data_IF_370045088934
#
_entry.id   IF_370045088934
#
_cell.length_a   1.000
_cell.length_b   1.000
_cell.length_c   1.000
_cell.angle_alpha   90.00
_cell.angle_beta   90.00
_cell.angle_gamma   90.00
#
_symmetry.space_group_name_H-M   'P 1'
#
loop_
_entity.id
_entity.type
_entity.pdbx_description
1 polymer ?
#
# COMPACT_ATOMS: atom_id res chain seq x y z
N UNK A 1 -7.42 25.31 20.51
CA UNK A 1 -6.00 24.71 20.24
C UNK A 1 -6.50 23.36 19.87
N UNK A 2 -7.16 22.44 20.78
CA UNK A 2 -7.42 20.69 20.86
C UNK A 2 -8.70 20.66 19.76
N UNK A 3 -9.66 21.48 19.66
CA UNK A 3 -10.78 21.28 18.82
C UNK A 3 -10.46 21.22 17.42
N UNK A 4 -9.48 22.29 17.15
CA UNK A 4 -8.57 22.55 15.48
C UNK A 4 -7.95 21.12 15.05
N UNK A 5 -7.62 19.99 16.12
CA UNK A 5 -6.35 18.69 15.61
C UNK A 5 -7.37 17.80 16.21
N UNK A 6 -8.83 18.42 16.63
CA UNK A 6 -9.69 16.95 16.38
C UNK A 6 -10.28 16.38 15.05
N UNK A 7 -10.05 17.52 14.32
CA UNK A 7 -10.91 17.14 12.84
C UNK A 7 -9.61 17.06 11.80
N UNK A 8 -8.12 17.07 12.33
CA UNK A 8 -7.11 16.21 11.42
C UNK A 8 -7.10 14.73 11.33
N UNK A 9 -6.99 14.21 10.18
CA UNK A 9 -6.45 13.01 9.99
C UNK A 9 -5.44 12.53 10.93
N UNK A 10 -4.87 11.25 10.63
CA UNK A 10 -3.82 10.94 11.34
C UNK A 10 -2.85 11.32 10.83
N UNK A 11 -1.67 11.73 10.98
CA UNK A 11 -0.22 12.54 11.19
C UNK A 11 0.84 11.02 10.33
N UNK A 12 1.35 11.48 9.24
CA UNK A 12 2.28 10.58 9.20
C UNK A 12 3.75 10.02 10.32
N UNK A 13 4.13 9.22 10.37
CA UNK A 13 4.88 9.11 11.21
C UNK A 13 6.13 9.52 10.97
N UNK A 14 6.45 10.38 9.60
CA UNK A 14 7.87 11.00 9.92
C UNK A 14 7.77 12.61 10.50
N UNK A 15 6.47 12.93 10.40
CA UNK A 15 5.87 14.32 11.36
C UNK A 15 6.76 14.69 12.50
N UNK A 16 6.52 13.81 13.20
CA UNK A 16 7.20 13.77 14.44
C UNK A 16 8.50 14.48 14.36
N UNK A 17 9.42 13.69 13.24
CA UNK A 17 11.01 14.19 13.32
C UNK A 17 11.24 15.24 12.04
N UNK A 18 9.94 15.68 11.74
CA UNK A 18 10.60 17.05 10.63
C UNK A 18 10.66 18.44 11.34
N UNK A 19 10.18 18.34 12.21
CA UNK A 19 10.74 20.09 13.17
C UNK A 19 12.26 20.09 13.56
N UNK A 20 12.56 18.77 14.17
CA UNK A 20 14.11 18.74 14.61
C UNK A 20 15.03 18.73 13.67
N UNK A 21 14.64 18.08 12.17
CA UNK A 21 15.53 17.96 11.23
C UNK A 21 15.95 19.17 10.70
N UNK A 22 14.20 19.87 10.68
CA UNK A 22 14.49 20.93 9.61
C UNK A 22 14.85 22.36 10.74
N UNK A 23 15.06 22.13 12.15
CA UNK A 23 15.66 23.26 12.70
C UNK A 23 17.90 22.90 12.78
N UNK A 24 18.12 21.30 12.51
CA UNK A 24 19.23 21.12 12.66
C UNK A 24 20.04 21.57 11.03
N UNK A 25 18.88 21.66 10.43
CA UNK A 25 19.62 21.41 8.58
C UNK A 25 19.82 19.86 8.01
N UNK A 26 18.72 20.14 6.98
CA UNK A 26 19.16 18.66 6.50
C UNK A 26 20.50 18.96 5.90
N UNK A 27 21.36 17.16 6.22
CA UNK A 27 22.60 16.57 5.13
C UNK A 27 21.94 17.04 3.62
N UNK A 28 23.22 17.67 2.64
CA UNK A 28 22.67 16.66 1.21
C UNK A 28 21.99 15.19 1.16
N UNK A 29 21.03 14.97 0.34
CA UNK A 29 21.14 13.61 0.08
C UNK A 29 21.41 13.10 -0.56
N UNK A 30 22.50 11.87 -0.44
CA UNK A 30 22.74 10.65 -1.20
C UNK A 30 21.78 9.99 -1.78
N UNK A 31 22.13 10.59 -3.33
CA UNK A 31 21.08 9.67 -4.57
C UNK A 31 22.10 8.93 -4.77
N UNK A 32 23.02 8.06 -4.24
CA UNK A 32 23.87 7.91 -5.24
C UNK A 32 23.01 6.11 -4.99
N UNK A 33 22.90 5.43 -6.37
CA UNK A 33 22.33 4.31 -6.46
C UNK A 33 22.73 3.16 -4.93
N UNK A 34 20.95 2.76 -4.14
CA UNK A 34 21.60 1.68 -2.91
C UNK A 34 21.44 0.20 -3.41
N UNK A 35 22.42 -0.18 -2.20
CA UNK A 35 23.35 -1.51 -2.59
C UNK A 35 22.07 -2.34 -3.33
N UNK A 36 22.80 -3.14 -4.14
CA UNK A 36 21.60 -4.53 -5.23
C UNK A 36 21.66 -5.49 -4.32
N UNK A 37 20.48 -5.92 -4.21
CA UNK A 37 20.36 -7.05 -3.65
C UNK A 37 19.83 -8.05 -4.46
N UNK A 38 20.47 -9.34 -4.63
CA UNK A 38 19.81 -10.65 -5.16
C UNK A 38 18.75 -11.48 -4.30
N UNK A 39 17.80 -12.14 -5.13
CA UNK A 39 17.00 -13.21 -4.35
C UNK A 39 17.00 -13.39 -3.06
N UNK A 40 18.35 -14.10 -2.76
CA UNK A 40 18.26 -14.71 -1.37
C UNK A 40 18.75 -13.83 -0.52
N UNK A 41 19.18 -12.25 -0.62
CA UNK A 41 18.99 -11.08 -0.17
C UNK A 41 17.93 -10.49 0.27
N UNK A 42 16.78 -10.88 -1.40
CA UNK A 42 15.40 -9.84 -0.80
C UNK A 42 14.87 -11.17 0.07
N UNK A 43 15.07 -12.89 -0.13
CA UNK A 43 13.59 -13.58 0.68
C UNK A 43 14.67 -13.23 2.48
N UNK A 44 15.77 -12.88 2.24
CA UNK A 44 16.03 -12.90 3.93
C UNK A 44 15.42 -11.25 4.73
N UNK A 45 15.52 -10.22 3.74
CA UNK A 45 15.37 -8.88 4.55
C UNK A 45 13.50 -9.48 4.65
N UNK A 46 12.70 -10.07 3.84
CA UNK A 46 11.33 -10.34 3.79
C UNK A 46 11.29 -11.45 5.22
N UNK A 47 12.05 -12.46 5.43
CA UNK A 47 11.27 -12.80 6.58
C UNK A 47 12.15 -12.13 8.21
N UNK A 48 13.35 -11.24 8.04
CA UNK A 48 13.59 -10.32 8.76
C UNK A 48 12.47 -9.07 9.33
N UNK A 49 11.38 -9.41 8.63
CA UNK A 49 10.45 -8.65 8.49
C UNK A 49 10.44 -6.94 8.33
N UNK A 50 11.87 -6.69 7.17
CA UNK A 50 11.83 -5.46 6.81
C UNK A 50 11.13 -4.91 5.24
N UNK A 51 10.96 -3.97 4.86
CA UNK A 51 10.07 -3.45 3.74
C UNK A 51 10.56 -3.44 2.55
N UNK A 52 9.80 -4.32 1.89
CA UNK A 52 9.92 -4.75 0.17
C UNK A 52 9.20 -4.49 -0.33
N UNK A 53 9.57 -2.83 -0.84
CA UNK A 53 8.42 -2.37 -1.66
C UNK A 53 8.66 -2.76 -3.32
N UNK A 54 7.51 -2.89 -4.18
CA UNK A 54 7.65 -3.28 -5.32
C UNK A 54 6.68 -1.86 -6.24
N UNK A 55 7.51 -1.32 -6.73
CA UNK A 55 6.96 0.33 -7.23
C UNK A 55 6.50 0.11 -8.32
N UNK A 56 6.39 -1.02 -9.30
CA UNK A 56 6.00 -1.43 -10.44
C UNK A 56 3.83 -1.19 -10.35
N UNK A 57 3.70 -1.20 -11.43
CA UNK A 57 2.13 -0.36 -11.21
C UNK A 57 0.92 -1.56 -10.92
N UNK A 58 -0.19 -1.00 -10.12
CA UNK A 58 -0.60 -2.17 -8.79
C UNK A 58 -1.18 -3.25 -10.07
N UNK A 59 -1.66 -3.01 -11.38
CA UNK A 59 -2.15 -4.34 -12.14
C UNK A 59 -0.81 -5.14 -12.54
N UNK A 60 0.49 -4.94 -12.78
CA UNK A 60 1.63 -5.86 -12.98
C UNK A 60 1.62 -6.31 -11.42
N UNK A 61 1.64 -5.88 -10.62
CA UNK A 61 1.64 -6.56 -9.28
C UNK A 61 0.64 -7.00 -8.98
N UNK A 62 -0.81 -7.26 -9.25
CA UNK A 62 -1.45 -7.79 -9.09
C UNK A 62 -1.68 -9.46 -9.74
N UNK A 63 -0.88 -9.18 -11.11
CA UNK A 63 -1.05 -10.15 -11.74
C UNK A 63 -0.07 -11.00 -11.35
N UNK A 64 1.07 -10.77 -11.23
CA UNK A 64 2.59 -11.44 -10.02
C UNK A 64 3.52 -11.06 -9.38
N UNK A 65 3.75 -11.44 -8.03
CA UNK A 65 4.64 -10.38 -7.46
C UNK A 65 4.98 -11.68 -6.51
N UNK A 66 5.95 -11.05 -5.68
CA UNK A 66 6.94 -12.02 -4.44
C UNK A 66 6.57 -11.62 -3.45
N UNK A 67 6.24 -13.07 -2.82
CA UNK A 67 5.75 -13.14 -1.84
C UNK A 67 6.21 -12.29 -0.57
N UNK A 68 5.21 -11.63 0.06
CA UNK A 68 5.77 -10.59 1.15
C UNK A 68 5.54 -9.38 0.81
N UNK A 69 5.81 -9.14 0.01
CA UNK A 69 6.01 -8.03 -1.11
C UNK A 69 5.23 -7.00 -0.85
N UNK A 70 4.99 -5.35 -0.30
CA UNK A 70 4.39 -4.54 -0.66
C UNK A 70 4.23 -3.67 -1.89
N UNK A 71 2.94 -3.41 -2.51
CA UNK A 71 2.45 -2.61 -3.71
C UNK A 71 2.64 -1.37 -3.24
N UNK A 72 3.54 -0.60 -3.88
CA UNK A 72 3.39 0.96 -3.77
C UNK A 72 4.24 1.53 -5.04
N UNK A 73 3.11 1.50 -5.62
CA UNK A 73 3.31 1.97 -7.55
C UNK A 73 3.64 3.55 -7.79
N UNK A 74 5.05 3.76 -8.51
CA UNK A 74 5.32 4.84 -8.78
C UNK A 74 4.55 5.87 -9.73
N UNK A 75 3.44 6.32 -9.02
CA UNK A 75 2.86 7.54 -9.22
C UNK A 75 2.86 8.80 -8.20
N UNK A 76 2.18 9.43 -8.60
CA UNK A 76 2.16 10.70 -7.84
C UNK A 76 1.80 10.76 -5.99
N UNK A 77 1.17 9.64 -5.95
CA UNK A 77 1.27 9.39 -4.48
C UNK A 77 1.75 8.62 -3.71
N UNK A 78 2.86 8.04 -4.45
CA UNK A 78 3.82 6.90 -3.86
C UNK A 78 4.65 7.17 -2.78
N UNK A 79 5.27 8.41 -2.56
CA UNK A 79 5.58 8.99 -1.25
C UNK A 79 4.65 9.15 0.10
N UNK A 80 3.74 9.71 -0.21
CA UNK A 80 2.78 10.05 0.52
C UNK A 80 2.25 9.02 1.45
N UNK A 81 1.65 8.07 0.30
CA UNK A 81 0.86 6.90 1.43
C UNK A 81 2.02 6.10 1.72
N UNK A 82 3.31 5.71 1.40
CA UNK A 82 4.14 5.34 1.94
C UNK A 82 5.00 6.09 3.20
N UNK A 83 4.93 7.44 3.41
CA UNK A 83 5.33 7.76 4.72
C UNK A 83 4.21 7.82 5.19
N UNK A 84 2.83 7.41 5.47
CA UNK A 84 2.13 7.12 6.14
C UNK A 84 1.75 6.07 7.02
N UNK A 85 2.94 5.27 6.14
CA UNK A 85 2.67 3.80 6.30
C UNK A 85 3.60 2.92 7.45
N UNK A 86 4.65 3.28 7.02
CA UNK A 86 6.28 3.33 6.69
C UNK A 86 6.76 3.75 8.64
N UNK A 87 6.98 2.66 9.69
CA UNK A 87 8.03 3.57 10.21
C UNK A 87 9.00 4.02 10.13
N UNK A 88 9.25 5.32 11.11
CA UNK A 88 10.76 6.20 10.90
C UNK A 88 12.39 5.04 10.97
N UNK A 89 12.55 5.15 10.08
CA UNK A 89 13.85 4.22 10.26
C UNK A 89 14.02 3.09 9.52
N UNK A 90 12.57 2.96 9.45
CA UNK A 90 12.97 0.94 9.07
C UNK A 90 13.47 0.58 7.91
N UNK A 91 13.98 0.03 7.59
CA UNK A 91 14.66 -0.52 6.44
C UNK A 91 13.65 -0.61 5.53
N UNK A 92 14.34 -0.03 4.04
CA UNK A 92 13.27 -0.12 3.19
C UNK A 92 14.20 -0.50 1.64
N UNK A 93 13.80 -1.32 0.96
CA UNK A 93 14.40 -1.87 -0.28
C UNK A 93 13.24 -1.63 -1.14
N UNK A 94 13.86 -1.41 -2.49
CA UNK A 94 12.82 -1.15 -3.62
C UNK A 94 13.08 -2.21 -4.85
N UNK A 95 12.24 -2.65 -5.43
CA UNK A 95 11.51 -3.33 -6.92
C UNK A 95 11.54 -2.15 -7.48
N UNK A 96 12.15 -2.60 -8.91
CA UNK A 96 12.09 -1.79 -9.95
C UNK A 96 11.94 -2.73 -11.33
N UNK A 97 11.30 -2.26 -12.13
CA UNK A 97 11.76 -2.66 -13.61
C UNK A 97 13.23 -2.02 -14.04
N UNK A 98 13.23 -0.94 -13.77
CA UNK A 98 14.06 0.40 -13.83
C UNK A 98 15.38 0.65 -12.81
N UNK A 99 16.68 0.64 -13.47
CA UNK A 99 16.79 1.53 -12.08
C UNK A 99 16.68 3.12 -12.42
N UNK A 100 16.47 3.36 -13.33
CA UNK A 100 15.38 5.05 -13.88
C UNK A 100 14.49 5.29 -12.64
N UNK A 101 13.55 4.20 -12.31
CA UNK A 101 12.28 4.02 -11.25
C UNK A 101 13.22 4.31 -9.91
N UNK A 102 13.84 3.57 -9.75
CA UNK A 102 14.52 3.26 -8.16
C UNK A 102 15.34 4.88 -7.93
N UNK A 103 15.92 5.68 -9.15
CA UNK A 103 16.59 6.94 -8.81
C UNK A 103 15.24 7.60 -8.65
N UNK A 104 14.31 8.03 -9.81
CA UNK A 104 12.87 8.60 -9.13
C UNK A 104 12.65 8.50 -7.49
N UNK A 105 12.17 7.18 -7.28
CA UNK A 105 11.48 6.81 -5.73
C UNK A 105 12.65 7.96 -4.72
N UNK A 106 13.82 7.18 -4.91
CA UNK A 106 15.12 8.19 -3.90
C UNK A 106 14.36 9.30 -4.24
N UNK A 107 14.53 10.19 -5.10
CA UNK A 107 14.16 11.61 -4.91
C UNK A 107 12.73 12.22 -4.34
N UNK A 108 11.97 11.06 -4.12
CA UNK A 108 10.90 11.21 -3.98
C UNK A 108 10.82 11.33 -1.70
N UNK A 109 11.45 10.21 -1.75
CA UNK A 109 11.69 9.13 -0.92
C UNK A 109 12.36 10.31 0.25
N UNK A 110 13.43 11.46 -0.05
CA UNK A 110 13.80 12.23 0.78
C UNK A 110 13.27 13.32 0.83
N UNK A 111 11.62 13.97 0.66
CA UNK A 111 11.17 14.58 0.93
C UNK A 111 10.48 13.96 2.16
N UNK A 112 10.17 13.06 2.50
CA UNK A 112 9.85 12.53 3.41
C UNK A 112 10.76 11.70 4.54
N UNK A 113 11.85 12.29 4.49
CA UNK A 113 13.20 12.20 4.87
C UNK A 113 13.93 10.61 5.22
N UNK A 114 13.35 9.46 4.27
CA UNK A 114 14.22 8.34 3.92
C UNK A 114 15.30 8.63 2.65
N UNK A 115 16.55 9.34 3.34
CA UNK A 115 17.62 9.61 2.59
C UNK A 115 18.14 8.97 1.53
N UNK A 116 18.05 7.46 2.14
CA UNK A 116 18.78 6.35 1.57
C UNK A 116 18.07 4.82 2.33
N UNK A 117 17.20 4.31 0.84
CA UNK A 117 16.92 3.00 0.88
C UNK A 117 18.01 1.91 1.18
N UNK A 118 17.92 0.79 2.28
CA UNK A 118 18.88 -0.12 2.71
C UNK A 118 19.20 -0.90 1.33
N UNK A 119 18.51 -1.16 -0.19
CA UNK A 119 18.48 -1.60 -0.86
C UNK A 119 17.66 -1.82 -1.93
N UNK A 120 17.79 -1.93 -2.95
CA UNK A 120 17.20 -2.53 -4.32
C UNK A 120 17.00 -3.51 -5.33
N UNK A 121 16.33 -4.15 -6.16
CA UNK A 121 16.66 -4.96 -7.46
C UNK A 121 15.89 -4.18 -8.49
N UNK A 122 16.41 -4.58 -10.04
CA UNK A 122 15.45 -4.59 -11.28
C UNK A 122 15.95 -5.77 -11.92
N UNK A 123 14.77 -5.21 -12.79
CA UNK A 123 14.28 -6.66 -13.90
C UNK A 123 12.98 -7.16 -13.70
N UNK A 124 12.62 -8.28 -13.81
CA UNK A 124 11.52 -8.84 -13.53
C UNK A 124 11.44 -9.30 -12.09
N UNK A 125 10.55 -9.90 -12.09
CA UNK A 125 9.37 -10.26 -10.54
C UNK A 125 9.93 -11.88 -10.90
N UNK A 126 10.55 -12.70 -11.89
CA UNK A 126 10.72 -14.03 -11.67
C UNK A 126 12.38 -13.99 -11.25
N UNK A 127 13.46 -12.81 -11.97
CA UNK A 127 14.39 -12.75 -11.09
C UNK A 127 14.42 -12.36 -9.84
N UNK A 128 13.74 -11.58 -9.26
CA UNK A 128 13.54 -11.73 -7.78
C UNK A 128 13.24 -12.99 -6.89
N UNK A 129 12.22 -13.30 -7.56
CA UNK A 129 11.74 -14.60 -6.84
C UNK A 129 12.63 -16.18 -6.57
N UNK A 130 13.57 -15.74 -7.25
CA UNK A 130 14.86 -17.18 -8.06
C UNK A 130 14.20 -18.41 -8.31
N UNK A 131 13.23 -18.96 -8.61
CA UNK A 131 12.49 -20.37 -8.64
C UNK A 131 11.69 -20.10 -7.66
N UNK A 132 11.24 -19.36 -6.33
CA UNK A 132 10.64 -19.82 -5.19
C UNK A 132 8.85 -19.92 -5.87
N UNK A 133 8.67 -19.13 -7.26
CA UNK A 133 7.04 -19.10 -7.92
C UNK A 133 6.49 -17.41 -7.20
N UNK A 134 5.86 -17.28 -7.78
CA UNK A 134 5.28 -15.65 -7.87
C UNK A 134 3.85 -15.93 -7.02
N UNK A 135 3.53 -14.69 -6.08
CA UNK A 135 2.05 -15.07 -5.41
C UNK A 135 1.15 -13.66 -6.80
N UNK A 136 -0.24 -13.87 -6.79
CA UNK A 136 -1.20 -12.96 -7.35
C UNK A 136 -2.36 -13.09 -6.60
N UNK A 137 -2.96 -11.82 -6.87
CA UNK A 137 -4.71 -11.32 -6.23
C UNK A 137 -5.58 -10.95 -7.77
N UNK A 138 -6.49 -11.89 -7.52
CA UNK A 138 -7.60 -11.03 -8.70
C UNK A 138 -7.69 -9.62 -8.25
N UNK A 139 -8.06 -9.02 -9.32
CA UNK A 139 -8.33 -8.07 -9.43
C UNK A 139 -9.87 -7.62 -9.99
N UNK A 140 -10.60 -6.57 -9.77
CA UNK A 140 -12.28 -7.12 -10.13
C UNK A 140 -12.73 -5.49 -10.28
N UNK A 141 -14.54 -5.08 -10.51
CA UNK A 141 -15.01 -3.83 -10.21
C UNK A 141 -15.73 -4.51 -9.32
N UNK A 142 -16.91 -3.11 -9.42
CA UNK A 142 -17.68 -2.95 -8.35
C UNK A 142 -18.99 -3.70 -9.27
N UNK A 143 -18.86 -3.75 -10.33
CA UNK A 143 -19.97 -4.45 -10.39
C UNK A 143 -19.53 -6.27 -10.40
N UNK A 144 -18.73 -6.60 -10.28
CA UNK A 144 -18.43 -8.21 -9.81
C UNK A 144 -18.63 -8.65 -8.23
N UNK A 145 -18.57 -7.10 -7.41
CA UNK A 145 -18.32 -7.10 -6.21
C UNK A 145 -20.36 -7.26 -6.09
N UNK A 146 -21.15 -6.68 -6.52
CA UNK A 146 -22.04 -6.85 -6.50
C UNK A 146 -23.01 -8.47 -7.19
N UNK A 147 -22.27 -8.62 -8.03
CA UNK A 147 -22.17 -10.01 -8.66
C UNK A 147 -21.83 -11.22 -7.48
N UNK A 148 -20.66 -11.00 -6.54
CA UNK A 148 -20.12 -12.05 -6.10
C UNK A 148 -21.11 -12.13 -4.68
N UNK A 149 -21.29 -11.33 -4.12
CA UNK A 149 -22.25 -11.06 -3.19
C UNK A 149 -24.34 -11.59 -2.90
N UNK A 150 -24.35 -11.63 -4.80
CA UNK A 150 -25.47 -12.78 -4.37
C UNK A 150 -25.67 -13.82 -4.14
N UNK A 151 -24.43 -14.62 -4.26
CA UNK A 151 -23.83 -16.19 -4.73
C UNK A 151 -23.09 -16.67 -3.61
N UNK A 152 -22.28 -15.75 -2.80
CA UNK A 152 -21.79 -15.87 -1.29
C UNK A 152 -20.96 -14.85 -0.60
N UNK A 153 -21.30 -15.01 0.85
CA UNK A 153 -20.58 -13.88 1.68
C UNK A 153 -19.15 -13.28 1.45
N UNK A 154 -18.82 -12.58 1.20
CA UNK A 154 -17.29 -12.00 0.93
C UNK A 154 -17.29 -10.62 1.93
N UNK A 155 -15.98 -10.38 2.60
CA UNK A 155 -15.80 -9.63 3.77
C UNK A 155 -15.28 -8.35 2.61
N UNK A 156 -16.19 -7.46 2.91
CA UNK A 156 -16.17 -6.01 2.36
C UNK A 156 -15.33 -5.15 3.19
N UNK A 157 -14.21 -4.68 2.22
CA UNK A 157 -12.81 -3.52 3.15
C UNK A 157 -12.38 -2.61 2.98
N UNK A 158 -13.24 -1.28 3.21
CA UNK A 158 -13.12 0.01 3.16
C UNK A 158 -11.91 0.72 3.42
N UNK A 159 -10.88 1.10 2.56
CA UNK A 159 -9.74 1.86 2.96
C UNK A 159 -9.77 3.07 3.21
N UNK A 160 -10.76 3.96 2.64
CA UNK A 160 -10.83 5.30 2.62
C UNK A 160 -10.48 5.92 3.51
N UNK A 161 -10.33 7.03 3.62
CA UNK A 161 -9.98 7.96 5.03
C UNK A 161 -11.67 8.19 5.67
N UNK A 162 -11.82 8.50 6.92
CA UNK A 162 -13.29 8.58 7.44
C UNK A 162 -13.94 9.78 7.02
N UNK A 163 -13.44 11.13 6.39
CA UNK A 163 -14.31 11.74 5.91
C UNK A 163 -14.60 11.14 4.16
N UNK A 164 -14.12 10.76 3.53
CA UNK A 164 -14.73 9.87 2.19
C UNK A 164 -15.79 8.81 2.69
N UNK A 165 -15.67 8.58 3.72
CA UNK A 165 -16.93 7.04 4.61
C UNK A 165 -17.63 8.22 4.97
N UNK A 166 -17.33 9.25 5.37
CA UNK A 166 -18.80 9.69 6.19
C UNK A 166 -19.42 10.72 4.84
N UNK A 167 -19.15 10.89 3.36
CA UNK A 167 -19.76 11.22 2.58
C UNK A 167 -20.71 9.87 2.04
N UNK A 168 -20.28 8.88 2.21
CA UNK A 168 -20.77 7.56 1.63
C UNK A 168 -20.43 6.69 1.50
N UNK A 169 -20.58 4.98 2.29
CA UNK A 169 -19.79 3.89 2.24
C UNK A 169 -20.64 3.18 1.92
N UNK A 170 -19.78 2.03 2.00
CA UNK A 170 -21.08 0.70 1.17
C UNK A 170 -21.80 -0.32 2.41
N UNK A 171 -22.89 -0.39 2.16
CA UNK A 171 -23.53 -1.10 3.23
C UNK A 171 -22.96 -2.44 3.74
N UNK A 172 -22.80 -2.14 5.22
CA UNK A 172 -21.89 -4.01 5.38
C UNK A 172 -20.56 -3.80 5.62
N UNK A 173 -19.86 -2.84 4.66
CA UNK A 173 -18.58 -2.55 4.44
C UNK A 173 -17.89 -2.72 6.29
N UNK A 174 -16.54 -2.86 6.46
CA UNK A 174 -16.00 -3.11 7.76
C UNK A 174 -14.92 -1.66 6.91
N UNK A 175 -14.95 -1.13 7.63
CA UNK A 175 -14.09 0.86 7.47
C UNK A 175 -13.22 0.30 8.13
N UNK A 176 -11.44 0.56 7.82
CA UNK A 176 -10.23 0.48 8.35
C UNK A 176 -9.29 1.35 7.38
N UNK A 177 -8.96 2.88 7.52
CA UNK A 177 -8.70 3.33 6.78
C UNK A 177 -6.97 2.81 6.71
N UNK A 178 -6.64 3.15 5.47
CA UNK A 178 -5.44 2.47 5.02
C UNK A 178 -4.33 2.92 5.92
N UNK A 179 -4.34 4.11 6.45
CA UNK A 179 -3.11 4.61 7.59
C UNK A 179 -2.70 3.54 8.71
N UNK A 180 -4.45 2.86 9.62
CA UNK A 180 -4.17 2.22 10.47
C UNK A 180 -4.53 0.86 10.33
N UNK A 181 -4.57 0.44 8.91
CA UNK A 181 -4.37 -1.36 8.40
C UNK A 181 -3.40 -1.67 9.20
N UNK A 182 -2.34 -1.32 9.05
CA UNK A 182 -1.10 -2.41 9.54
C UNK A 182 -1.28 -2.11 11.02
N UNK A 183 -1.87 -1.51 11.67
CA UNK A 183 -2.00 -2.04 13.20
C UNK A 183 -3.56 -2.56 13.85
N UNK A 184 -4.45 -2.96 12.77
CA UNK A 184 -5.84 -3.23 13.04
C UNK A 184 -6.25 -4.81 12.01
N UNK A 185 -5.18 -5.00 11.81
CA UNK A 185 -5.34 -6.18 10.25
C UNK A 185 -6.04 -7.06 11.24
N UNK A 186 -6.04 -7.57 12.61
CA UNK A 186 -7.09 -8.21 13.22
C UNK A 186 -8.55 -7.86 13.70
N UNK A 187 -8.30 -6.70 12.88
CA UNK A 187 -10.09 -6.30 13.16
C UNK A 187 -10.95 -6.54 11.53
N UNK A 188 -10.01 -6.99 10.50
CA UNK A 188 -10.59 -7.67 9.53
C UNK A 188 -10.95 -9.05 9.44
N UNK A 189 -12.39 -9.17 9.38
CA UNK A 189 -13.12 -10.41 9.82
C UNK A 189 -12.14 -11.79 8.53
N UNK A 190 -12.05 -13.04 9.28
CA UNK A 190 -11.62 -14.11 8.34
C UNK A 190 -12.74 -14.19 7.21
N UNK A 191 -11.77 -14.67 6.04
CA UNK A 191 -12.46 -14.70 4.46
C UNK A 191 -11.79 -13.97 3.52
N UNK A 192 -12.45 -14.07 2.65
CA UNK A 192 -11.87 -13.57 0.97
C UNK A 192 -11.98 -12.55 1.36
N UNK A 193 -11.42 -11.03 1.19
CA UNK A 193 -11.12 -9.68 1.59
C UNK A 193 -11.65 -9.05 0.52
N UNK A 194 -12.37 -8.68 -0.17
CA UNK A 194 -12.87 -7.52 -0.94
C UNK A 194 -12.31 -6.15 -0.76
N UNK A 195 -11.09 -6.03 -1.38
CA UNK A 195 -10.77 -4.16 -0.82
C UNK A 195 -10.74 -3.47 -1.51
N UNK A 196 -11.65 -2.08 -0.93
CA UNK A 196 -11.66 -0.91 -1.99
C UNK A 196 -10.88 0.85 -1.63
N UNK A 197 -10.67 1.12 -2.34
CA UNK A 197 -10.91 3.14 -1.58
C UNK A 197 -11.27 3.56 -2.94
N UNK A 198 -11.31 4.80 -3.55
CA UNK A 198 -11.53 6.03 -3.98
C UNK A 198 -11.51 5.06 -5.72
N UNK A 199 -10.40 4.45 -6.08
CA UNK A 199 -10.02 4.36 -7.73
C UNK A 199 -8.85 3.70 -7.75
N UNK A 200 -8.48 2.66 -6.78
CA UNK A 200 -7.67 1.48 -7.14
C UNK A 200 -6.24 1.75 -5.88
N UNK A 201 -5.85 2.56 -6.01
CA UNK A 201 -4.18 2.78 -5.48
C UNK A 201 -4.34 2.79 -4.15
N UNK A 202 -4.58 3.09 -3.07
CA UNK A 202 -4.85 2.94 -1.64
C UNK A 202 -5.45 1.08 -1.64
N UNK A 203 -6.46 0.16 -2.65
CA UNK A 203 -6.96 -0.57 -2.53
C UNK A 203 -5.48 -1.76 -2.55
N UNK A 204 -4.94 -1.11 -3.48
CA UNK A 204 -3.69 -2.34 -4.08
C UNK A 204 -2.72 -2.17 -2.96
N UNK A 205 -2.44 -1.53 -2.30
CA UNK A 205 -1.73 -1.00 -1.31
C UNK A 205 -1.80 -2.01 0.13
N UNK A 206 -3.52 -2.36 0.61
CA UNK A 206 -3.97 -2.48 1.71
C UNK A 206 -4.08 -4.18 1.19
N UNK A 207 -4.41 -4.65 -0.56
CA UNK A 207 -4.07 -6.05 -0.70
C UNK A 207 -3.21 -6.39 -0.45
N UNK A 208 -1.75 -5.90 -0.96
CA UNK A 208 -0.76 -6.79 -0.94
C UNK A 208 -0.35 -6.45 1.25
N UNK A 209 -0.66 -5.41 1.51
CA UNK A 209 -0.70 -5.67 3.38
C UNK A 209 -1.23 -6.75 3.79
N UNK A 210 -2.66 -7.29 3.25
CA UNK A 210 -3.30 -8.45 3.56
C UNK A 210 -2.59 -9.36 2.86
N UNK A 211 -2.52 -9.72 2.06
CA UNK A 211 -1.57 -10.78 1.31
C UNK A 211 -0.36 -11.20 1.80
N UNK A 212 0.76 -9.97 2.23
CA UNK A 212 1.63 -10.32 3.02
C UNK A 212 1.73 -10.96 4.30
N UNK A 213 0.05 -10.76 5.07
CA UNK A 213 -0.13 -11.75 6.17
C UNK A 213 -1.24 -12.91 5.83
N UNK A 214 -0.95 -13.24 4.99
CA UNK A 214 -1.38 -14.43 4.70
C UNK A 214 -3.19 -14.88 4.33
N UNK A 215 -3.83 -13.32 4.04
CA UNK A 215 -5.35 -13.14 3.38
C UNK A 215 -5.58 -13.29 2.12
N UNK A 216 -6.76 -14.14 2.04
CA UNK A 216 -7.14 -13.84 0.89
C UNK A 216 -7.78 -13.04 -0.01
N UNK A 217 -6.98 -12.32 -0.58
CA UNK A 217 -7.76 -10.95 -1.04
C UNK A 217 -8.11 -10.90 -2.51
N UNK A 218 -8.91 -9.91 -2.47
CA UNK A 218 -9.41 -9.55 -4.86
C UNK A 218 -9.34 -8.04 -4.29
N UNK A 219 -8.56 -7.17 -5.16
CA UNK A 219 -8.82 -6.01 -4.72
C UNK A 219 -9.53 -5.41 -5.96
N UNK A 220 -10.29 -4.15 -5.36
CA UNK A 220 -11.35 -3.29 -6.35
C UNK A 220 -10.45 -2.60 -7.14
N UNK A 221 -10.16 -2.67 -8.56
CA UNK A 221 -9.58 -1.32 -9.23
C UNK A 221 -10.36 -0.47 -10.10
N UNK A 222 -11.26 0.25 -9.13
CA UNK A 222 -12.71 0.67 -10.12
C UNK A 222 -12.67 1.63 -9.50
N UNK A 223 -13.26 2.73 -9.94
CA UNK A 223 -14.04 3.86 -9.08
C UNK A 223 -15.01 3.83 -8.36
N UNK A 224 -14.89 4.37 -6.98
CA UNK A 224 -16.58 4.43 -6.16
C UNK A 224 -17.44 4.82 -6.58
N UNK A 225 -17.31 5.96 -7.66
CA UNK A 225 -18.55 6.09 -8.04
C UNK A 225 -19.29 4.87 -8.71
N UNK A 226 -18.72 4.06 -9.21
CA UNK A 226 -19.59 2.85 -9.88
C UNK A 226 -20.25 1.99 -8.75
N UNK A 227 -20.01 2.00 -7.75
CA UNK A 227 -20.46 1.04 -7.17
C UNK A 227 -22.38 1.19 -6.78
N UNK A 228 -23.19 2.33 -7.22
CA UNK A 228 -24.34 3.07 -7.04
C UNK A 228 -24.73 2.17 -8.28
N UNK A 229 -24.45 2.64 -9.36
CA UNK A 229 -24.38 2.12 -10.74
C UNK A 229 -24.39 0.86 -11.03
N UNK A 230 -23.10 0.05 -10.37
CA UNK A 230 -23.37 -1.66 -9.94
C UNK A 230 -24.46 -2.57 -9.00
N UNK A 231 -25.30 -1.51 -8.62
CA UNK A 231 -26.52 -1.83 -7.57
C UNK A 231 -25.95 -2.20 -6.31
N UNK A 232 -24.85 -2.13 -5.77
CA UNK A 232 -24.59 -1.33 -4.43
C UNK A 232 -24.98 -0.66 -3.50
N UNK A 233 -25.52 -0.78 -2.23
CA UNK A 233 -26.18 -0.02 -1.38
C UNK A 233 -25.23 1.15 -0.63
N UNK A 234 -25.04 2.63 -1.64
CA UNK A 234 -24.20 2.98 -0.42
C UNK A 234 -24.96 3.96 0.38
N UNK A 235 -24.88 3.40 1.89
CA UNK A 235 -25.25 4.94 2.66
C UNK A 235 -24.78 6.06 3.03
N UNK A 236 -25.52 7.08 3.05
CA UNK A 236 -25.43 8.37 3.24
C UNK A 236 -25.64 8.82 4.17
N UNK A 237 -25.02 9.54 5.19
CA UNK A 237 -25.32 10.25 6.37
C UNK A 237 -26.80 11.13 6.09
#
# INVERSE_FOLDING_TARGET
MHELLAGLDAWPAYYAHMAPANSAGPAAPDLSPPARADADQLRKRLADGEWVVDLRHRVAFADGHVAGTLNFGLDGSFATYLGWLIGWGTPLTLLADTPGQVAEAQRELVRIGIDRPAAHATGAPADWAAGSGLESFPRATFADLAQVRHHRPVVVLDTRRRLEVAEGHLDGAVHVPLHELPGRLAEVPDGEVWVHCAAGYRASIAASLLAAAGRRVVTIDDDFDHATAAGLSVVRP
#
